data_IF_738877065521
#
_entry.id   IF_738877065521
#
_cell.length_a   1.000
_cell.length_b   1.000
_cell.length_c   1.000
_cell.angle_alpha   90.00
_cell.angle_beta   90.00
_cell.angle_gamma   90.00
#
_symmetry.space_group_name_H-M   'P 1'
#
loop_
_entity.id
_entity.type
_entity.pdbx_description
1 polymer ?
#
# COMPACT_ATOMS: atom_id res chain seq x y z
N UNK A 1 -4.92 -11.27 -3.49
CA UNK A 1 -4.54 -10.41 -3.15
C UNK A 1 -5.78 -9.73 -2.73
N UNK A 2 -5.67 -8.67 -1.37
CA UNK A 2 -6.67 -8.50 -0.81
C UNK A 2 -6.46 -6.59 -0.55
N UNK A 3 -7.79 -5.80 -0.67
CA UNK A 3 -7.73 -4.51 -0.60
C UNK A 3 -8.79 -4.20 0.49
N UNK A 4 -7.80 -3.16 1.24
CA UNK A 4 -8.97 -2.60 2.53
C UNK A 4 -9.09 -1.03 2.26
N UNK A 5 -9.81 -0.19 2.82
CA UNK A 5 -9.68 1.05 2.38
C UNK A 5 -10.69 1.60 3.93
N UNK A 6 -9.43 3.02 4.31
CA UNK A 6 -9.80 3.51 5.19
C UNK A 6 -9.88 4.34 5.36
N UNK A 7 -11.85 5.00 4.89
CA UNK A 7 -12.45 6.03 5.34
C UNK A 7 -11.56 7.22 5.66
N UNK A 8 -11.43 7.10 7.07
CA UNK A 8 -10.93 7.92 8.06
C UNK A 8 -9.43 8.61 7.89
N UNK A 9 -8.60 8.51 6.69
CA UNK A 9 -7.75 8.65 6.68
C UNK A 9 -7.36 8.32 5.07
N UNK A 10 -8.47 8.62 4.31
CA UNK A 10 -8.51 8.09 2.92
C UNK A 10 -7.52 7.64 2.62
N UNK A 11 -7.22 6.30 3.31
CA UNK A 11 -5.83 5.38 2.78
C UNK A 11 -6.45 4.20 2.13
N UNK A 12 -6.04 3.29 1.05
CA UNK A 12 -6.15 2.23 0.71
C UNK A 12 -4.66 1.36 0.90
N UNK A 13 -4.91 -0.02 0.69
CA UNK A 13 -4.09 -0.76 1.43
C UNK A 13 -3.90 -2.27 0.83
N UNK A 14 -3.57 -2.49 -0.19
CA UNK A 14 -3.61 -3.27 -1.23
C UNK A 14 -2.31 -4.08 -0.15
N UNK A 15 -2.67 -5.82 -0.15
CA UNK A 15 -2.18 -6.52 0.10
C UNK A 15 -1.94 -7.95 -0.89
N UNK A 16 -0.41 -7.95 -1.12
CA UNK A 16 0.15 -9.06 -2.80
C UNK A 16 0.02 -10.15 -1.89
N UNK A 17 0.71 -10.31 -0.77
CA UNK A 17 1.31 -11.42 -0.56
C UNK A 17 1.04 -11.53 1.14
N UNK A 18 1.90 -12.67 1.51
CA UNK A 18 1.80 -13.02 2.19
C UNK A 18 2.88 -13.31 3.63
N UNK A 19 3.90 -12.84 2.79
CA UNK A 19 5.18 -12.35 3.46
C UNK A 19 5.35 -11.42 4.51
N UNK A 20 6.44 -11.17 5.52
CA UNK A 20 6.57 -10.35 6.32
C UNK A 20 7.30 -9.30 5.86
N UNK A 21 7.29 -8.14 6.12
CA UNK A 21 7.81 -6.79 5.53
C UNK A 21 9.36 -6.68 6.26
N UNK A 22 9.97 -6.62 5.34
CA UNK A 22 11.79 -6.39 5.81
C UNK A 22 12.15 -5.11 5.46
N UNK A 23 11.69 -4.54 4.68
CA UNK A 23 11.92 -3.08 3.88
C UNK A 23 10.81 -2.07 3.30
N UNK A 24 10.70 -0.85 4.07
CA UNK A 24 9.68 0.22 3.12
C UNK A 24 10.40 1.04 2.28
N UNK A 25 9.64 1.08 1.25
CA UNK A 25 10.27 1.97 0.41
C UNK A 25 8.92 3.01 0.02
N UNK A 26 9.07 4.38 0.37
CA UNK A 26 8.41 5.63 -0.13
C UNK A 26 8.53 6.07 -1.67
N UNK A 27 7.63 5.70 -2.79
CA UNK A 27 7.96 5.98 -4.13
C UNK A 27 7.36 7.70 -4.39
N UNK A 28 6.43 7.99 -3.36
CA UNK A 28 6.22 9.50 -3.36
C UNK A 28 5.60 9.59 -2.05
N UNK A 29 5.02 10.91 -1.88
CA UNK A 29 4.75 11.16 -0.35
C UNK A 29 3.29 10.54 0.01
N UNK A 30 2.72 9.91 -1.34
CA UNK A 30 1.69 9.00 -1.08
C UNK A 30 1.59 7.64 -0.99
N UNK A 31 2.73 7.08 -1.45
CA UNK A 31 3.00 5.95 -1.73
C UNK A 31 4.22 5.05 -1.21
N UNK A 32 3.27 4.35 -0.20
CA UNK A 32 4.93 3.19 0.11
C UNK A 32 4.67 1.94 -0.02
N UNK A 33 5.41 1.27 -0.47
CA UNK A 33 5.92 -0.06 -0.65
C UNK A 33 6.76 -0.78 0.51
N UNK A 34 5.66 -1.98 0.66
CA UNK A 34 6.40 -2.76 1.69
C UNK A 34 7.08 -4.33 1.12
N UNK A 35 7.91 -4.02 1.19
CA UNK A 35 8.94 -5.55 0.33
C UNK A 35 9.34 -6.67 1.42
N UNK A 36 9.63 -7.86 1.01
CA UNK A 36 10.09 -8.89 1.97
C UNK A 36 11.55 -8.89 1.07
N UNK A 37 11.98 -9.76 2.04
CA UNK A 37 13.30 -10.21 2.01
C UNK A 37 13.84 -10.42 0.63
N UNK A 38 13.31 -10.94 -0.30
CA UNK A 38 13.71 -11.11 -1.50
C UNK A 38 13.49 -9.99 -2.60
N UNK A 39 12.25 -8.75 -2.13
CA UNK A 39 12.55 -7.87 -2.89
C UNK A 39 10.92 -8.05 -3.41
N UNK A 40 10.57 -8.69 -3.22
CA UNK A 40 8.88 -8.57 -3.51
C UNK A 40 8.12 -7.52 -3.03
N UNK A 41 7.24 -6.93 -3.82
CA UNK A 41 6.06 -5.88 -3.03
C UNK A 41 4.98 -6.95 -2.35
N UNK A 42 5.18 -6.86 -1.34
CA UNK A 42 3.36 -7.43 -0.38
C UNK A 42 3.05 -6.98 -0.32
N UNK A 43 2.69 -5.64 0.03
CA UNK A 43 1.64 -4.52 0.17
C UNK A 43 1.87 -3.34 -0.54
N UNK A 44 0.99 -2.78 -0.75
CA UNK A 44 1.65 -1.19 -0.85
C UNK A 44 0.16 -0.52 -0.47
N UNK A 45 0.77 1.00 0.71
CA UNK A 45 -0.05 1.86 0.87
C UNK A 45 -0.79 3.44 0.37
N UNK A 46 -1.75 3.75 0.33
CA UNK A 46 -1.98 4.77 -0.77
C UNK A 46 -2.48 5.64 0.08
N UNK A 47 -2.29 6.68 0.01
CA UNK A 47 -2.80 7.85 1.17
C UNK A 47 -3.51 9.06 0.28
N UNK A 48 -4.27 9.56 0.56
CA UNK A 48 -5.54 10.00 -0.40
C UNK A 48 -5.50 9.92 -1.21
N UNK A 49 -6.27 8.40 -1.08
CA UNK A 49 -7.49 7.26 -2.49
C UNK A 49 -7.98 8.08 -3.40
N UNK A 50 -8.72 8.75 -2.22
CA UNK A 50 -9.67 9.38 -3.06
C UNK A 50 -9.69 10.12 -4.09
N UNK A 51 -8.55 11.14 -3.67
CA UNK A 51 -8.14 12.26 -4.48
C UNK A 51 -7.61 11.48 -5.86
N UNK A 52 -6.57 10.62 -5.73
CA UNK A 52 -6.07 10.35 -6.76
C UNK A 52 -7.23 9.13 -7.78
N UNK A 53 -8.52 9.26 -7.32
CA UNK A 53 -9.23 7.95 -8.26
C UNK A 53 -9.58 6.98 -8.34
N UNK A 54 -8.62 6.23 -7.67
CA UNK A 54 -8.78 5.25 -7.09
C UNK A 54 -9.47 4.66 -6.39
N UNK A 55 -10.63 5.06 -5.57
CA UNK A 55 -11.37 4.76 -4.33
C UNK A 55 -12.87 4.93 -5.42
N UNK A 56 -12.89 5.96 -6.33
CA UNK A 56 -14.06 6.39 -6.77
C UNK A 56 -14.83 5.29 -7.27
#
# INVERSE_FOLDING_TARGET
MKINYFEDTDTALLELGAGTPTETRELSEDITLDLDASGHVISITLEHACAKGLTK
#
